data_IF_258166410991
#
_entry.id   IF_258166410991
#
_cell.length_a   1.000
_cell.length_b   1.000
_cell.length_c   1.000
_cell.angle_alpha   90.00
_cell.angle_beta   90.00
_cell.angle_gamma   90.00
#
_symmetry.space_group_name_H-M   'P 1'
#
loop_
_entity.id
_entity.type
_entity.pdbx_description
1 polymer ?
#
# COMPACT_ATOMS: atom_id res chain seq x y z
N UNK A 1 -44.48 -35.32 8.50
CA UNK A 1 -44.66 -34.29 10.41
C UNK A 1 -42.91 -34.56 10.81
N UNK A 2 -42.23 -35.38 10.33
CA UNK A 2 -40.74 -35.45 10.89
C UNK A 2 -39.60 -34.59 10.68
N UNK A 3 -39.55 -33.41 10.06
CA UNK A 3 -38.63 -32.80 9.11
C UNK A 3 -38.56 -31.46 10.68
N UNK A 4 -40.07 -31.64 11.71
CA UNK A 4 -39.39 -29.82 12.47
C UNK A 4 -38.94 -30.18 13.39
N UNK A 5 -39.13 -31.58 14.01
CA UNK A 5 -38.41 -31.91 15.39
C UNK A 5 -36.74 -31.93 16.01
N UNK A 6 -36.33 -32.82 14.21
CA UNK A 6 -34.86 -32.60 13.93
C UNK A 6 -34.31 -31.75 13.44
N UNK A 7 -33.86 -30.31 13.85
CA UNK A 7 -33.44 -29.55 12.99
C UNK A 7 -33.10 -29.52 11.43
N UNK A 8 -33.15 -29.05 10.68
CA UNK A 8 -32.90 -30.02 9.29
C UNK A 8 -31.28 -29.58 9.05
N UNK A 9 -30.75 -30.65 8.63
CA UNK A 9 -29.18 -30.53 8.50
C UNK A 9 -29.17 -29.76 7.12
N UNK A 10 -28.67 -28.50 7.15
CA UNK A 10 -28.22 -27.72 6.37
C UNK A 10 -27.90 -28.75 5.09
N UNK A 11 -27.97 -27.87 3.74
CA UNK A 11 -27.54 -28.51 2.87
C UNK A 11 -26.19 -28.60 2.21
N UNK A 12 -25.44 -29.35 1.59
CA UNK A 12 -23.88 -28.81 1.44
C UNK A 12 -23.78 -27.33 0.59
N UNK A 13 -25.22 -27.10 -0.62
CA UNK A 13 -25.51 -25.70 -0.70
C UNK A 13 -25.83 -24.41 0.16
N UNK A 14 -26.15 -25.43 1.17
CA UNK A 14 -26.19 -23.95 1.96
C UNK A 14 -25.61 -23.47 2.72
N UNK A 15 -24.69 -24.70 3.09
CA UNK A 15 -23.38 -24.33 4.21
C UNK A 15 -22.33 -23.53 3.01
N UNK A 16 -22.28 -23.77 1.83
CA UNK A 16 -21.18 -23.22 0.81
C UNK A 16 -21.51 -21.94 0.88
N UNK A 17 -22.88 -21.39 0.59
CA UNK A 17 -23.43 -20.13 0.15
C UNK A 17 -23.80 -19.68 1.56
N UNK A 18 -23.66 -20.20 2.79
CA UNK A 18 -23.55 -19.41 4.42
C UNK A 18 -21.65 -19.04 4.73
N UNK A 19 -20.93 -19.77 4.25
CA UNK A 19 -19.66 -19.63 4.20
C UNK A 19 -19.09 -18.80 3.74
N UNK A 20 -19.89 -18.65 2.00
CA UNK A 20 -19.36 -17.71 1.20
C UNK A 20 -19.70 -16.08 2.02
N UNK A 21 -21.24 -16.21 2.64
CA UNK A 21 -21.48 -14.99 3.42
C UNK A 21 -20.37 -14.69 4.27
N UNK A 22 -19.94 -15.74 5.09
CA UNK A 22 -19.26 -15.17 6.47
C UNK A 22 -17.66 -14.99 5.90
N UNK A 23 -16.95 -15.15 4.44
CA UNK A 23 -15.74 -14.68 4.06
C UNK A 23 -16.34 -13.47 3.91
N UNK A 24 -17.29 -13.12 2.92
CA UNK A 24 -17.27 -11.80 2.44
C UNK A 24 -17.91 -10.53 3.68
N UNK A 25 -18.58 -11.43 4.74
CA UNK A 25 -18.09 -10.41 5.48
C UNK A 25 -17.14 -10.23 6.44
N UNK A 26 -15.97 -10.93 6.80
CA UNK A 26 -14.69 -11.42 7.55
C UNK A 26 -13.85 -9.94 6.51
N UNK A 27 -14.05 -10.13 4.52
CA UNK A 27 -13.32 -9.67 4.27
C UNK A 27 -13.77 -8.17 4.51
N UNK A 28 -15.03 -7.37 4.65
CA UNK A 28 -15.62 -6.28 5.16
C UNK A 28 -15.11 -5.76 6.25
N UNK A 29 -15.07 -6.72 7.38
CA UNK A 29 -14.53 -6.21 8.50
C UNK A 29 -13.05 -5.84 8.56
N UNK A 30 -12.02 -6.77 8.18
CA UNK A 30 -10.99 -6.48 7.66
C UNK A 30 -10.55 -5.10 7.19
N UNK A 31 -11.21 -5.07 6.09
CA UNK A 31 -11.34 -3.24 5.71
C UNK A 31 -11.53 -2.40 6.31
N UNK A 32 -12.36 -2.46 7.04
CA UNK A 32 -12.82 -1.59 8.17
C UNK A 32 -11.43 -0.97 9.21
N UNK A 33 -11.06 -2.25 9.75
CA UNK A 33 -9.75 -2.46 10.54
C UNK A 33 -8.45 -1.63 10.23
N UNK A 34 -8.60 -2.21 8.58
CA UNK A 34 -7.73 -1.87 8.16
C UNK A 34 -7.25 -0.16 7.80
N UNK A 35 -8.58 0.85 7.54
CA UNK A 35 -9.06 1.78 7.52
C UNK A 35 -8.58 2.80 9.13
N UNK A 36 -9.04 2.06 9.91
CA UNK A 36 -9.13 2.88 11.37
C UNK A 36 -7.65 2.79 11.39
N UNK A 37 -6.78 1.73 11.44
CA UNK A 37 -5.22 1.21 11.33
C UNK A 37 -4.66 2.62 10.44
N UNK A 38 -4.82 2.80 9.24
CA UNK A 38 -4.43 4.17 8.38
C UNK A 38 -4.90 5.28 8.93
N UNK A 39 -5.66 5.58 9.51
CA UNK A 39 -6.45 6.60 10.42
C UNK A 39 -5.50 6.66 11.20
N UNK A 40 -5.21 5.91 12.08
CA UNK A 40 -3.88 5.98 13.91
C UNK A 40 -2.61 5.99 12.93
N UNK A 41 -2.20 5.20 12.13
CA UNK A 41 -0.99 5.74 11.55
C UNK A 41 -0.56 7.31 11.02
N UNK A 42 -1.31 7.94 10.31
CA UNK A 42 -1.96 9.59 10.10
C UNK A 42 -1.38 10.11 11.34
N UNK A 43 -2.28 9.99 12.21
CA UNK A 43 -2.14 10.48 13.38
C UNK A 43 -0.88 10.74 14.50
N UNK A 44 -0.26 9.22 14.50
CA UNK A 44 1.15 8.77 15.15
C UNK A 44 1.64 9.86 14.29
N UNK A 45 1.97 9.43 13.02
CA UNK A 45 2.83 10.55 12.15
C UNK A 45 2.88 11.76 12.08
N UNK A 46 1.54 12.50 12.72
CA UNK A 46 1.65 14.04 12.97
C UNK A 46 2.05 14.27 14.50
N UNK A 47 2.16 13.21 15.05
CA UNK A 47 2.44 13.64 17.04
C UNK A 47 3.74 13.37 16.70
N UNK A 48 4.69 12.67 15.84
CA UNK A 48 6.00 12.13 15.79
C UNK A 48 6.59 13.80 15.26
N UNK A 49 5.53 14.10 14.10
CA UNK A 49 6.55 15.47 13.30
C UNK A 49 6.27 16.73 14.64
N UNK A 50 5.24 16.54 15.30
CA UNK A 50 5.29 17.72 16.58
C UNK A 50 6.12 17.36 18.28
N UNK A 51 6.39 16.57 18.07
CA UNK A 51 7.03 16.13 19.49
C UNK A 51 8.63 16.14 18.72
N UNK A 52 9.20 16.32 17.32
CA UNK A 52 10.38 16.25 16.78
C UNK A 52 10.59 17.38 16.62
N UNK A 53 9.99 18.47 16.55
CA UNK A 53 9.91 19.59 16.67
C UNK A 53 10.39 20.19 18.22
N UNK A 54 9.51 19.77 19.25
CA UNK A 54 10.15 19.86 20.26
C UNK A 54 10.91 19.49 21.52
N UNK A 55 11.90 18.73 20.06
CA UNK A 55 13.07 18.29 20.27
C UNK A 55 13.13 17.27 21.64
N UNK A 56 12.19 16.18 21.49
CA UNK A 56 11.77 15.51 22.69
C UNK A 56 12.12 14.12 21.73
N UNK A 57 13.10 13.89 21.48
CA UNK A 57 13.84 12.55 20.75
C UNK A 57 13.24 11.67 21.88
N UNK A 58 12.87 11.16 22.78
CA UNK A 58 13.10 9.85 23.29
C UNK A 58 11.66 9.54 23.09
N UNK A 59 10.59 10.17 22.91
CA UNK A 59 8.91 10.52 22.70
C UNK A 59 8.92 9.80 21.29
N UNK A 60 9.60 10.61 20.59
CA UNK A 60 9.56 10.37 18.87
C UNK A 60 10.25 8.81 18.56
N UNK A 61 11.08 8.34 19.28
CA UNK A 61 11.44 6.86 19.11
C UNK A 61 10.77 6.28 19.74
N UNK A 62 9.69 6.19 20.66
CA UNK A 62 8.78 5.70 20.99
C UNK A 62 7.53 4.89 20.13
N UNK A 63 7.20 6.43 19.48
CA UNK A 63 6.32 6.71 18.74
C UNK A 63 6.31 6.30 17.44
N UNK A 64 7.94 6.45 17.08
CA UNK A 64 8.23 5.61 15.58
C UNK A 64 8.24 4.26 16.32
N UNK A 65 8.46 3.37 17.07
CA UNK A 65 8.14 1.93 17.10
C UNK A 65 6.73 1.59 16.79
N UNK A 66 5.68 2.49 17.61
CA UNK A 66 4.43 2.24 17.70
C UNK A 66 3.99 2.32 15.89
N UNK A 67 4.60 3.68 15.08
CA UNK A 67 4.28 3.61 13.53
C UNK A 67 4.62 2.43 12.88
N UNK A 68 5.85 1.83 13.45
CA UNK A 68 6.07 0.87 12.54
C UNK A 68 5.53 -0.48 12.52
N UNK A 69 5.32 -0.81 13.98
CA UNK A 69 4.00 -1.24 14.02
C UNK A 69 2.60 -1.61 13.45
N UNK A 70 1.97 0.01 13.55
CA UNK A 70 1.06 -0.32 12.67
C UNK A 70 1.26 -0.15 11.70
N UNK A 71 2.29 0.04 10.98
CA UNK A 71 2.50 -0.50 9.41
C UNK A 71 2.33 -2.03 9.48
N UNK A 72 3.22 -2.83 10.25
CA UNK A 72 3.15 -4.01 10.17
C UNK A 72 1.68 -4.65 10.18
N UNK A 73 1.23 -4.07 11.13
CA UNK A 73 -0.17 -4.63 11.40
C UNK A 73 -1.55 -4.51 9.90
N UNK A 74 -1.20 -3.20 8.88
CA UNK A 74 -1.75 -2.66 8.03
C UNK A 74 -1.26 -3.64 7.05
N UNK A 75 0.21 -4.40 7.22
CA UNK A 75 0.49 -5.08 5.69
C UNK A 75 0.20 -6.79 6.38
N UNK A 76 -0.15 -7.00 7.27
CA UNK A 76 -0.99 -8.36 8.04
C UNK A 76 -2.24 -8.43 7.51
N UNK A 77 -3.09 -7.12 7.54
CA UNK A 77 -4.47 -7.15 7.03
C UNK A 77 -4.86 -7.38 6.14
N UNK A 78 -3.91 -6.52 4.83
CA UNK A 78 -3.71 -6.82 3.76
C UNK A 78 -3.78 -8.39 2.99
N UNK A 79 -2.24 -9.07 3.82
CA UNK A 79 -2.28 -10.14 3.65
C UNK A 79 -3.24 -10.76 4.12
N UNK A 80 -4.18 -10.97 4.72
CA UNK A 80 -5.18 -11.93 4.90
C UNK A 80 -6.20 -11.77 4.37
N UNK A 81 -6.42 -10.35 4.32
CA UNK A 81 -7.25 -10.37 3.20
C UNK A 81 -7.43 -10.92 2.19
N UNK A 82 -6.19 -11.02 1.36
CA UNK A 82 -5.84 -11.85 0.05
C UNK A 82 -6.19 -13.50 0.24
N UNK A 83 -5.53 -13.80 1.26
CA UNK A 83 -5.76 -14.98 2.20
C UNK A 83 -7.45 -15.62 2.08
N UNK A 84 -8.27 -14.62 2.58
CA UNK A 84 -9.71 -15.13 2.16
C UNK A 84 -10.34 -14.68 1.15
N UNK A 85 -9.71 -14.06 0.40
CA UNK A 85 -9.83 -13.93 -0.95
C UNK A 85 -9.70 -14.96 -2.04
N UNK A 86 -8.15 -16.12 -1.71
CA UNK A 86 -8.12 -17.05 -2.09
C UNK A 86 -8.91 -18.01 -1.93
N UNK A 87 -9.45 -18.40 -0.41
CA UNK A 87 -10.23 -19.17 0.41
C UNK A 87 -11.80 -18.82 -0.51
N UNK A 88 -12.32 -17.80 -0.54
CA UNK A 88 -13.46 -17.52 -1.01
C UNK A 88 -13.61 -17.63 -2.69
N UNK A 89 -12.12 -18.05 -2.98
CA UNK A 89 -12.52 -18.32 -4.59
C UNK A 89 -12.46 -19.83 -4.80
N UNK A 90 -11.77 -20.68 -3.58
CA UNK A 90 -12.02 -21.99 -3.61
C UNK A 90 -13.42 -22.21 -3.05
N UNK A 91 -13.75 -21.96 -2.62
CA UNK A 91 -15.37 -21.77 -2.53
C UNK A 91 -16.48 -21.70 -3.85
N UNK A 92 -16.14 -20.67 -4.16
CA UNK A 92 -16.62 -20.68 -4.86
C UNK A 92 -16.91 -21.29 -6.39
N UNK A 93 -15.30 -22.14 -6.83
CA UNK A 93 -14.84 -23.63 -7.70
C UNK A 93 -15.64 -24.99 -6.32
N UNK A 94 -15.34 -25.17 -5.56
CA UNK A 94 -16.63 -25.72 -5.02
C UNK A 94 -18.02 -26.19 -5.27
N UNK A 95 -18.13 -25.29 -5.06
CA UNK A 95 -19.92 -25.02 -5.77
C UNK A 95 -20.46 -25.12 -7.40
N UNK A 96 -19.03 -24.51 -8.12
CA UNK A 96 -19.15 -25.43 -9.45
C UNK A 96 -19.30 -26.58 -9.96
N UNK A 97 -17.91 -27.58 -9.02
CA UNK A 97 -18.20 -28.56 -9.04
C UNK A 97 -19.16 -29.14 -8.44
N UNK A 98 -19.78 -29.16 -7.29
CA UNK A 98 -21.14 -29.64 -7.13
C UNK A 98 -22.09 -29.33 -8.13
N UNK A 99 -22.43 -28.32 -8.58
CA UNK A 99 -23.25 -28.61 -9.85
C UNK A 99 -22.79 -28.71 -10.61
N UNK A 100 -21.53 -29.50 -11.15
CA UNK A 100 -21.49 -30.67 -12.04
C UNK A 100 -21.68 -31.57 -11.75
N UNK A 101 -21.35 -32.29 -10.75
CA UNK A 101 -21.52 -33.51 -10.04
C UNK A 101 -22.82 -33.98 -9.90
N UNK A 102 -24.03 -32.72 -9.53
CA UNK A 102 -25.32 -33.01 -9.82
C UNK A 102 -26.02 -33.16 -11.05
N UNK A 103 -25.37 -32.75 -12.02
CA UNK A 103 -26.06 -32.69 -13.25
C UNK A 103 -25.47 -33.90 -14.23
N UNK A 104 -24.18 -34.20 -13.80
CA UNK A 104 -23.71 -35.75 -14.06
C UNK A 104 -24.28 -36.77 -13.47
N UNK A 105 -24.70 -36.65 -12.05
CA UNK A 105 -25.45 -37.90 -11.70
C UNK A 105 -26.78 -37.77 -12.33
N UNK A 106 -27.77 -36.66 -12.49
CA UNK A 106 -28.39 -36.82 -13.14
C UNK A 106 -28.46 -37.62 -14.95
N UNK A 107 -27.23 -37.23 -15.49
CA UNK A 107 -26.64 -37.56 -16.55
C UNK A 107 -26.41 -38.86 -17.19
N UNK A 108 -25.64 -39.64 -15.61
CA UNK A 108 -25.47 -40.82 -15.00
C UNK A 108 -26.98 -41.70 -15.18
N UNK A 109 -27.98 -41.31 -14.83
CA UNK A 109 -28.92 -42.12 -14.10
C UNK A 109 -29.89 -41.86 -15.63
N UNK A 110 -29.82 -40.93 -16.37
CA UNK A 110 -30.69 -41.19 -17.81
C UNK A 110 -29.41 -42.35 -18.70
N UNK A 111 -28.49 -42.20 -18.49
CA UNK A 111 -27.34 -43.00 -19.34
C UNK A 111 -27.52 -44.39 -18.67
N UNK A 112 -27.93 -44.45 -17.25
CA UNK A 112 -27.94 -45.61 -16.96
C UNK A 112 -29.79 -46.62 -16.83
N UNK A 113 -30.86 -45.57 -16.82
CA UNK A 113 -31.88 -45.74 -17.94
C UNK A 113 -31.72 -46.31 -19.31
N UNK A 114 -30.82 -45.94 -20.17
CA UNK A 114 -30.80 -45.66 -21.34
C UNK A 114 -29.96 -47.24 -21.40
N UNK A 115 -28.89 -47.65 -20.93
CA UNK A 115 -28.08 -48.76 -20.70
C UNK A 115 -28.61 -50.22 -20.52
N UNK A 116 -29.70 -49.74 -19.47
CA UNK A 116 -31.11 -50.26 -19.37
C UNK A 116 -31.25 -51.21 -21.10
N UNK A 117 -31.14 -50.41 -21.47
CA UNK A 117 -32.01 -50.60 -23.17
C UNK A 117 -30.80 -50.58 -24.26
N UNK A 118 -29.43 -50.36 -23.67
CA UNK A 118 -28.88 -50.51 -24.80
C UNK A 118 -27.32 -51.29 -24.49
N UNK A 119 -26.58 -51.90 -25.31
CA UNK A 119 -25.84 -52.87 -24.87
C UNK A 119 -24.34 -52.40 -23.77
N UNK A 120 -23.73 -53.25 -23.19
CA UNK A 120 -22.33 -53.06 -22.19
C UNK A 120 -21.16 -52.59 -22.67
N UNK A 121 -20.84 -52.53 -24.07
CA UNK A 121 -19.33 -52.13 -23.80
C UNK A 121 -18.75 -50.63 -23.94
N UNK A 122 -19.93 -49.59 -24.01
CA UNK A 122 -19.08 -47.90 -23.85
C UNK A 122 -18.98 -47.78 -22.49
N UNK A 123 -19.29 -48.15 -21.36
CA UNK A 123 -19.69 -47.24 -19.68
C UNK A 123 -17.83 -47.74 -19.48
N UNK A 124 -17.30 -49.00 -19.95
CA UNK A 124 -15.83 -49.14 -19.76
C UNK A 124 -14.78 -47.86 -19.97
N UNK A 125 -15.32 -47.42 -21.37
CA UNK A 125 -14.34 -46.66 -21.86
C UNK A 125 -14.08 -44.83 -21.34
N UNK A 126 -15.86 -44.69 -20.56
CA UNK A 126 -15.65 -43.73 -20.29
C UNK A 126 -15.31 -43.27 -18.53
N UNK A 127 -15.26 -44.81 -18.12
CA UNK A 127 -14.95 -44.78 -16.71
C UNK A 127 -13.25 -44.79 -16.76
N UNK A 128 -12.23 -45.10 -18.11
CA UNK A 128 -10.86 -44.96 -17.90
C UNK A 128 -11.00 -43.96 -19.03
N UNK A 129 -11.37 -43.03 -19.30
CA UNK A 129 -11.47 -41.69 -19.71
C UNK A 129 -11.61 -40.98 -18.66
N UNK A 130 -12.33 -41.04 -17.31
CA UNK A 130 -12.53 -40.12 -16.04
C UNK A 130 -11.53 -40.48 -15.18
N UNK A 131 -10.81 -41.55 -15.34
CA UNK A 131 -9.65 -41.66 -14.59
C UNK A 131 -8.37 -41.00 -14.93
N UNK A 132 -8.09 -40.81 -15.97
CA UNK A 132 -7.23 -40.56 -16.65
C UNK A 132 -7.68 -39.12 -16.95
N UNK A 133 -8.19 -38.47 -17.15
CA UNK A 133 -8.57 -36.88 -16.58
C UNK A 133 -8.64 -36.47 -15.08
N UNK A 134 -8.69 -37.28 -14.61
CA UNK A 134 -8.62 -36.71 -13.20
C UNK A 134 -6.84 -36.82 -12.39
N UNK A 135 -6.16 -37.73 -13.35
CA UNK A 135 -4.92 -38.04 -12.85
C UNK A 135 -4.24 -36.85 -13.75
N UNK A 136 -4.34 -36.56 -14.66
CA UNK A 136 -3.49 -35.65 -15.54
C UNK A 136 -4.44 -33.94 -14.53
N UNK A 137 -5.46 -33.66 -13.27
CA UNK A 137 -5.67 -33.07 -12.96
C UNK A 137 -4.74 -33.00 -11.90
N UNK A 138 -5.05 -33.85 -10.88
CA UNK A 138 -3.85 -34.02 -9.42
C UNK A 138 -2.78 -33.41 -9.98
N UNK A 139 -1.96 -33.94 -11.30
CA UNK A 139 -0.50 -33.66 -11.29
C UNK A 139 -0.57 -32.30 -11.60
N UNK A 140 -1.33 -31.52 -12.32
CA UNK A 140 -1.25 -29.84 -12.82
C UNK A 140 -1.62 -29.68 -11.26
N UNK A 141 -2.15 -29.38 -10.60
CA UNK A 141 -2.77 -29.35 -9.13
C UNK A 141 -1.68 -29.22 -8.12
N UNK A 142 -0.39 -30.52 -8.58
CA UNK A 142 0.72 -30.40 -7.58
C UNK A 142 2.05 -29.61 -8.17
N UNK A 143 1.82 -29.43 -9.44
CA UNK A 143 2.94 -28.67 -10.43
C UNK A 143 2.68 -27.05 -10.09
N UNK A 144 1.18 -26.84 -9.51
CA UNK A 144 1.03 -25.44 -9.30
C UNK A 144 1.44 -25.31 -8.38
N UNK A 145 0.86 -26.40 -6.64
CA UNK A 145 1.31 -26.08 -5.31
C UNK A 145 3.10 -25.68 -5.77
N UNK A 146 4.04 -26.22 -6.16
CA UNK A 146 5.32 -26.15 -5.86
C UNK A 146 5.57 -24.88 -6.37
N UNK A 147 5.01 -24.65 -7.44
CA UNK A 147 5.27 -23.11 -7.78
C UNK A 147 4.85 -22.17 -7.64
N UNK A 148 4.10 -21.93 -6.28
CA UNK A 148 3.75 -20.99 -5.44
C UNK A 148 4.42 -21.05 -4.14
N UNK A 149 4.71 -22.28 -3.79
CA UNK A 149 6.17 -22.58 -2.39
C UNK A 149 7.12 -22.12 -2.55
N UNK A 150 7.51 -22.25 -4.05
CA UNK A 150 8.83 -21.50 -4.44
C UNK A 150 8.71 -19.97 -4.43
N UNK A 151 7.65 -19.51 -4.72
CA UNK A 151 7.36 -18.20 -5.06
C UNK A 151 7.02 -17.67 -3.11
N UNK A 152 7.01 -17.96 -2.32
CA UNK A 152 6.23 -17.70 -1.49
C UNK A 152 7.45 -18.14 0.09
N UNK A 153 8.67 -18.02 -0.39
CA UNK A 153 9.80 -18.21 0.55
C UNK A 153 10.24 -17.40 1.42
N UNK A 154 9.55 -16.67 2.53
CA UNK A 154 9.55 -15.29 3.36
C UNK A 154 10.64 -15.89 4.48
N UNK A 155 11.52 -15.41 3.79
CA UNK A 155 12.45 -15.41 5.76
C UNK A 155 13.54 -14.26 5.53
N UNK A 156 13.09 -12.94 5.69
CA UNK A 156 14.30 -11.93 6.63
C UNK A 156 13.43 -11.34 6.93
N UNK A 157 12.75 -11.04 7.93
CA UNK A 157 12.19 -9.80 8.77
C UNK A 157 12.22 -9.34 10.10
N UNK A 158 13.25 -9.78 10.87
CA UNK A 158 13.32 -9.60 11.87
C UNK A 158 14.28 -8.53 12.26
N UNK A 159 15.68 -8.45 11.24
CA UNK A 159 16.72 -7.67 11.88
C UNK A 159 16.53 -5.86 11.14
N UNK A 160 15.69 -6.50 10.32
CA UNK A 160 15.50 -5.27 9.50
C UNK A 160 14.39 -4.19 10.50
N UNK A 161 14.35 -4.63 11.24
CA UNK A 161 12.91 -3.55 12.15
C UNK A 161 13.66 -2.18 12.80
N UNK A 162 14.87 -2.66 13.19
CA UNK A 162 15.60 -0.98 13.42
C UNK A 162 16.19 -0.24 12.63
N UNK A 163 16.50 -0.78 11.91
CA UNK A 163 16.66 -0.04 10.10
C UNK A 163 15.54 0.68 9.75
N UNK A 164 14.85 0.36 9.67
CA UNK A 164 13.03 0.48 9.00
C UNK A 164 12.75 1.56 10.07
N UNK A 165 13.39 1.29 11.43
CA UNK A 165 12.85 2.76 12.26
C UNK A 165 13.73 3.65 12.09
N UNK A 166 14.74 3.78 11.74
CA UNK A 166 15.45 4.72 11.38
C UNK A 166 15.33 5.34 9.72
N UNK A 167 14.92 4.31 8.93
CA UNK A 167 14.66 5.06 7.77
C UNK A 167 13.44 5.61 7.91
N UNK A 168 12.14 5.38 8.47
CA UNK A 168 11.25 5.68 8.46
C UNK A 168 11.34 7.68 9.30
N UNK A 169 12.23 7.48 10.26
CA UNK A 169 12.21 8.65 10.77
C UNK A 169 13.09 9.96 9.78
N UNK A 170 13.78 8.48 8.83
CA UNK A 170 14.81 10.01 7.56
C UNK A 170 13.55 10.44 6.88
N UNK A 171 12.50 9.50 5.79
CA UNK A 171 11.71 9.46 5.18
C UNK A 171 10.67 10.65 6.08
N UNK A 172 10.30 10.70 7.20
CA UNK A 172 9.48 11.71 7.88
C UNK A 172 10.33 13.39 7.96
N UNK A 173 11.23 12.70 7.12
CA UNK A 173 12.34 14.16 7.47
C UNK A 173 12.65 15.15 9.35
N UNK A 174 12.77 14.18 9.82
CA UNK A 174 13.61 14.72 11.14
C UNK A 174 15.36 15.03 10.64
N UNK A 175 15.60 15.59 9.78
CA UNK A 175 16.55 16.15 9.66
C UNK A 175 16.51 17.79 9.74
N UNK A 176 15.88 18.13 10.91
CA UNK A 176 15.99 19.13 11.18
C UNK A 176 17.07 20.08 11.84
N UNK A 177 18.43 19.07 11.48
CA UNK A 177 19.48 19.45 12.09
C UNK A 177 20.54 19.79 10.79
N UNK A 178 20.09 20.00 9.76
CA UNK A 178 20.78 20.48 8.32
C UNK A 178 20.49 21.67 8.20
N UNK A 179 19.09 22.19 8.09
CA UNK A 179 18.61 23.26 8.17
C UNK A 179 18.33 24.45 9.33
N UNK A 180 18.46 23.61 10.27
CA UNK A 180 18.51 25.27 11.26
C UNK A 180 20.01 25.26 11.38
N UNK A 181 21.11 24.86 10.88
CA UNK A 181 22.06 24.83 10.53
C UNK A 181 22.56 25.90 9.25
N UNK A 182 21.91 26.15 8.51
CA UNK A 182 21.54 26.86 7.50
C UNK A 182 21.00 28.56 7.70
N UNK A 183 20.70 28.49 8.91
CA UNK A 183 20.25 29.68 9.03
C UNK A 183 21.54 31.06 9.76
N UNK A 184 21.45 31.78 9.28
CA UNK A 184 22.71 32.51 9.44
C UNK A 184 22.65 33.13 11.21
N UNK A 185 23.30 32.79 12.02
CA UNK A 185 23.69 32.96 13.34
C UNK A 185 23.34 34.52 13.27
N UNK A 186 23.14 34.94 14.40
CA UNK A 186 23.03 36.52 14.72
C UNK A 186 25.01 37.37 14.72
N UNK A 187 25.84 36.13 14.32
CA UNK A 187 27.16 36.58 14.97
C UNK A 187 27.53 36.79 13.42
N UNK A 188 26.96 36.59 12.36
CA UNK A 188 27.18 37.36 10.69
C UNK A 188 26.52 38.60 10.91
N UNK A 189 24.80 38.79 11.42
CA UNK A 189 24.27 40.25 11.31
C UNK A 189 25.08 41.22 12.32
N UNK A 190 26.42 41.04 13.28
CA UNK A 190 26.92 41.74 13.81
C UNK A 190 28.23 42.26 13.35
N UNK A 191 28.95 41.41 12.88
CA UNK A 191 29.77 41.69 11.47
C UNK A 191 29.72 42.60 10.53
N UNK A 192 27.99 42.70 10.19
CA UNK A 192 27.78 43.51 9.09
C UNK A 192 27.58 44.77 9.27
N UNK A 193 26.88 45.34 11.02
CA UNK A 193 26.44 45.84 11.46
C UNK A 193 27.89 47.05 11.94
N UNK A 194 29.03 46.33 12.03
CA UNK A 194 30.38 47.00 12.93
C UNK A 194 31.09 47.58 11.34
N UNK A 195 30.86 47.37 9.73
CA UNK A 195 31.54 48.10 9.06
C UNK A 195 30.75 49.51 8.42
N UNK A 196 29.61 50.23 8.93
CA UNK A 196 28.93 51.21 8.72
C UNK A 196 29.37 52.40 9.36
N UNK A 197 30.25 52.22 10.59
CA UNK A 197 30.66 53.35 11.16
C UNK A 197 32.12 54.57 10.56
N UNK A 198 32.78 54.52 9.88
CA UNK A 198 33.28 55.14 9.51
C UNK A 198 33.33 56.44 7.91
N UNK A 199 33.30 57.84 8.50
CA UNK A 199 33.14 58.76 7.25
C UNK A 199 32.51 59.22 6.02
N UNK A 200 32.68 60.23 5.26
CA UNK A 200 31.95 61.51 6.29
C UNK A 200 31.41 62.42 4.71
N UNK A 201 30.58 63.48 4.78
CA UNK A 201 30.04 63.22 4.12
C UNK A 201 30.42 64.73 2.97
N UNK A 202 29.67 65.42 1.68
CA UNK A 202 29.82 66.61 0.59
C UNK A 202 28.27 66.72 0.12
N UNK A 203 27.96 67.93 0.25
CA UNK A 203 26.84 68.72 -0.08
C UNK A 203 26.68 68.88 -1.58
N UNK A 204 26.00 68.94 -2.51
CA UNK A 204 24.63 70.01 -2.25
C UNK A 204 23.64 70.11 -3.64
N UNK A 205 22.56 70.46 -3.58
CA UNK A 205 22.08 70.78 -4.86
C UNK A 205 21.26 70.15 -5.40
N UNK A 206 19.71 70.35 -6.26
CA UNK A 206 18.49 71.13 -5.94
C UNK A 206 17.52 70.71 -6.70
N UNK A 207 16.27 71.28 -6.37
CA UNK A 207 15.47 71.80 -7.11
C UNK A 207 14.11 70.54 -7.65
N UNK A 208 13.20 70.07 -7.68
CA UNK A 208 11.91 70.16 -7.82
C UNK A 208 11.07 69.13 -8.64
N UNK A 209 10.13 69.01 -8.70
CA UNK A 209 8.89 68.31 -8.92
C UNK A 209 8.16 67.35 -9.50
N UNK A 210 7.17 66.50 -8.62
CA UNK A 210 6.27 66.37 -9.45
C UNK A 210 5.93 64.63 -9.60
N UNK A 211 4.66 63.96 -9.09
CA UNK A 211 3.54 62.91 -9.67
C UNK A 211 3.79 62.00 -10.18
N UNK A 212 3.69 61.04 -9.66
CA UNK A 212 2.55 59.71 -9.59
C UNK A 212 3.24 59.09 -11.35
N UNK A 213 3.43 57.78 -11.26
CA UNK A 213 2.92 56.80 -11.43
C UNK A 213 3.75 55.99 -12.79
N UNK A 214 4.03 54.27 -12.76
CA UNK A 214 3.93 53.71 -13.57
C UNK A 214 5.13 53.38 -14.33
N UNK A 215 5.44 52.07 -14.19
CA UNK A 215 6.64 50.93 -14.03
C UNK A 215 7.41 50.69 -15.56
N UNK A 216 8.66 50.68 -15.09
CA UNK A 216 9.30 50.11 -15.63
C UNK A 216 10.57 49.58 -15.22
N UNK A 217 11.10 48.48 -14.83
CA UNK A 217 11.70 47.69 -14.02
C UNK A 217 12.77 46.92 -14.89
N UNK A 218 12.35 46.40 -16.40
CA UNK A 218 13.11 45.65 -17.08
C UNK A 218 13.83 45.99 -18.01
N UNK A 219 14.13 47.14 -17.82
CA UNK A 219 15.71 48.12 -18.73
C UNK A 219 17.21 47.54 -17.68
N UNK A 220 17.01 47.82 -16.48
CA UNK A 220 18.20 47.24 -15.53
C UNK A 220 18.45 46.12 -15.54
N UNK A 221 18.09 44.88 -15.43
CA UNK A 221 18.22 43.75 -15.22
C UNK A 221 19.07 43.45 -16.77
N UNK A 222 18.58 43.74 -18.39
CA UNK A 222 19.23 43.48 -19.57
C UNK A 222 20.07 43.99 -19.39
N UNK A 223 20.59 45.80 -19.36
CA UNK A 223 21.78 46.40 -19.38
C UNK A 223 22.94 45.30 -18.61
N UNK A 224 22.37 45.12 -17.08
CA UNK A 224 23.82 44.58 -16.52
C UNK A 224 23.59 43.17 -16.85
N UNK A 225 23.22 42.71 -17.77
CA UNK A 225 23.42 41.09 -18.43
C UNK A 225 24.59 41.57 -20.02
N UNK A 226 23.34 42.10 -20.06
CA UNK A 226 24.68 42.69 -21.46
C UNK A 226 26.24 43.33 -21.26
N UNK A 227 26.09 43.54 -19.56
CA UNK A 227 28.00 43.92 -19.70
C UNK A 227 28.76 43.07 -19.02
N UNK A 228 27.90 42.37 -18.49
CA UNK A 228 28.42 40.84 -17.95
C UNK A 228 28.99 39.76 -19.03
N UNK A 229 27.87 39.66 -20.61
CA UNK A 229 28.63 39.63 -21.80
C UNK A 229 30.08 39.83 -22.41
N UNK A 230 29.70 41.37 -22.39
CA UNK A 230 30.82 41.90 -22.81
C UNK A 230 32.53 41.52 -22.15
N UNK A 231 31.81 41.47 -20.93
CA UNK A 231 33.25 40.81 -19.95
C UNK A 231 34.12 39.66 -20.34
N UNK A 232 32.85 38.86 -20.59
CA UNK A 232 33.26 37.41 -20.98
C UNK A 232 34.05 37.11 -22.26
N UNK A 233 33.63 37.96 -22.97
CA UNK A 233 33.76 38.00 -24.39
C UNK A 233 35.57 38.52 -24.97
N UNK A 234 35.82 39.18 -23.43
CA UNK A 234 37.03 39.97 -24.04
C UNK A 234 38.27 39.10 -23.65
N UNK A 235 38.34 38.40 -22.44
CA UNK A 235 39.19 37.09 -21.99
C UNK A 235 39.00 35.90 -23.24
#
# INVERSE_FOLDING_TARGET
>A
MMDFLFGRSKTPQELLRQNKRALDKAMRDLDRERQRLEGTEKKVIADIKKMAKMGQMDSVRIMAKDLVRTRQHIKKFIMMKANIQAVALKVQTLKSQDAMAQAMKGVTRAMRSMNRQLNLPQIQKIMSDFERQSEIMEMKEEMMSDAIDDAMGEGDEEEETEQVVQQVLDELGIQMSEDLNKLPTAADALNNATREGQRQPQASMAVVAGGSGGNNNVGDVDADLQARLENLRRE
#
